data_IF_682385628931
#
_entry.id   IF_682385628931
#
_cell.length_a   1.000
_cell.length_b   1.000
_cell.length_c   1.000
_cell.angle_alpha   90.00
_cell.angle_beta   90.00
_cell.angle_gamma   90.00
#
_symmetry.space_group_name_H-M   'P 1'
#
loop_
_entity.id
_entity.type
_entity.pdbx_description
1 polymer ?
#
# COMPACT_ATOMS: atom_id res chain seq x y z
N UNK A 1 -22.81 63.84 13.99
CA UNK A 1 -23.24 63.47 12.75
C UNK A 1 -23.29 64.70 11.95
N UNK A 2 -21.76 64.40 10.74
CA UNK A 2 -21.33 65.45 9.88
C UNK A 2 -21.72 64.69 8.69
N UNK A 3 -23.37 64.81 8.37
CA UNK A 3 -23.54 64.75 6.80
C UNK A 3 -22.62 65.55 5.71
N UNK A 4 -21.82 64.83 4.95
CA UNK A 4 -20.69 65.74 3.68
C UNK A 4 -22.23 65.21 2.43
N UNK A 5 -22.86 65.97 2.17
CA UNK A 5 -23.28 65.74 0.60
C UNK A 5 -22.01 66.23 -0.68
N UNK A 6 -21.94 64.95 -1.33
CA UNK A 6 -21.35 65.67 -2.62
C UNK A 6 -22.47 64.86 -3.62
N UNK A 7 -23.01 65.97 -4.41
CA UNK A 7 -23.83 65.90 -5.54
C UNK A 7 -22.77 65.03 -6.92
N UNK A 8 -22.89 64.40 -7.25
CA UNK A 8 -22.85 63.57 -8.24
C UNK A 8 -23.80 64.12 -9.56
N UNK A 9 -22.83 65.17 -10.64
CA UNK A 9 -24.00 65.24 -11.57
C UNK A 9 -23.97 63.90 -12.55
N UNK A 10 -24.97 63.16 -12.72
CA UNK A 10 -25.13 62.97 -14.26
C UNK A 10 -26.25 62.72 -15.01
N UNK A 11 -26.06 63.16 -16.07
CA UNK A 11 -27.35 63.56 -16.79
C UNK A 11 -28.30 62.31 -17.21
N UNK A 12 -29.37 63.42 -17.00
CA UNK A 12 -30.53 62.88 -17.80
C UNK A 12 -30.13 62.56 -19.32
N UNK A 13 -30.19 61.85 -19.91
CA UNK A 13 -31.80 60.73 -19.99
C UNK A 13 -32.25 59.91 -19.24
N UNK A 14 -32.75 59.91 -18.05
CA UNK A 14 -33.67 58.87 -17.77
C UNK A 14 -33.82 58.82 -16.36
N UNK A 15 -34.14 59.16 -15.48
CA UNK A 15 -34.47 59.37 -13.62
C UNK A 15 -34.98 58.15 -13.65
N UNK A 16 -33.70 58.04 -12.90
CA UNK A 16 -34.36 56.52 -11.69
C UNK A 16 -32.88 57.01 -10.33
N UNK A 17 -33.28 57.51 -9.39
CA UNK A 17 -32.61 57.91 -8.63
C UNK A 17 -32.17 56.96 -7.58
N UNK A 18 -31.06 55.96 -7.41
CA UNK A 18 -30.86 54.83 -6.75
C UNK A 18 -30.33 55.33 -5.83
N UNK A 19 -30.86 55.31 -4.85
CA UNK A 19 -30.12 55.65 -3.17
C UNK A 19 -29.40 54.93 -2.75
N UNK A 20 -27.92 54.48 -2.93
CA UNK A 20 -26.81 53.66 -2.53
C UNK A 20 -26.10 54.34 -1.40
N UNK A 21 -27.10 53.72 0.07
CA UNK A 21 -26.26 54.00 0.81
C UNK A 21 -25.00 53.21 1.58
N UNK A 22 -24.17 53.48 0.88
CA UNK A 22 -22.59 53.02 1.09
C UNK A 22 -22.54 52.73 2.74
N UNK A 23 -23.26 51.82 3.93
CA UNK A 23 -22.68 51.66 5.09
C UNK A 23 -21.17 51.54 5.24
N UNK A 24 -20.32 51.96 5.59
CA UNK A 24 -19.35 52.42 5.70
C UNK A 24 -19.03 50.67 6.99
N UNK A 25 -18.74 49.76 6.61
CA UNK A 25 -19.15 48.30 6.84
C UNK A 25 -17.41 48.59 7.44
N UNK A 26 -17.10 49.12 8.65
CA UNK A 26 -15.57 49.14 9.15
C UNK A 26 -15.14 47.45 9.61
N UNK A 27 -14.38 46.84 8.60
CA UNK A 27 -14.09 45.79 8.90
C UNK A 27 -12.43 45.98 9.66
N UNK A 28 -12.99 45.71 10.97
CA UNK A 28 -12.25 45.29 12.04
C UNK A 28 -11.87 44.18 11.69
N UNK A 29 -10.53 44.01 10.79
CA UNK A 29 -9.74 42.66 10.69
C UNK A 29 -8.74 42.57 12.37
N UNK A 30 -9.83 41.92 12.90
CA UNK A 30 -9.12 41.68 13.98
C UNK A 30 -7.81 41.18 13.86
N UNK A 31 -6.30 41.87 14.04
CA UNK A 31 -5.09 41.11 14.22
C UNK A 31 -5.34 39.97 15.09
N UNK A 32 -4.22 39.22 14.46
CA UNK A 32 -4.07 37.76 15.14
C UNK A 32 -3.84 38.09 16.80
N UNK A 33 -4.85 37.76 17.86
CA UNK A 33 -4.42 37.97 18.98
C UNK A 33 -3.09 36.99 19.43
N UNK A 34 -1.96 37.67 19.78
CA UNK A 34 -0.88 37.33 20.61
C UNK A 34 -1.66 36.22 21.20
N UNK A 35 -1.66 35.12 21.19
CA UNK A 35 -2.03 33.96 21.99
C UNK A 35 -0.32 33.47 22.40
N UNK A 36 -0.61 33.62 23.91
CA UNK A 36 0.77 32.93 24.68
C UNK A 36 1.46 32.15 24.15
N UNK A 37 3.25 33.08 23.65
CA UNK A 37 4.22 32.26 22.81
C UNK A 37 4.52 31.39 23.93
N UNK A 38 4.16 30.04 23.43
CA UNK A 38 4.64 29.15 24.16
C UNK A 38 6.33 28.76 23.86
N UNK A 39 7.11 29.73 24.39
CA UNK A 39 8.47 29.33 23.77
C UNK A 39 9.58 28.25 23.85
N UNK A 40 8.82 27.48 24.44
CA UNK A 40 9.15 25.59 24.27
C UNK A 40 8.45 24.85 23.24
N UNK A 41 9.10 24.29 22.81
CA UNK A 41 9.29 22.71 23.01
C UNK A 41 9.31 21.65 21.22
N UNK A 42 8.78 22.57 20.34
CA UNK A 42 8.97 22.16 19.10
C UNK A 42 10.19 21.86 18.51
N UNK A 43 11.48 22.10 18.78
CA UNK A 43 12.59 21.79 18.05
C UNK A 43 13.48 20.57 19.37
N UNK A 44 13.08 20.69 20.48
CA UNK A 44 13.37 19.44 21.26
C UNK A 44 12.69 18.31 21.28
N UNK A 45 11.16 18.35 20.84
CA UNK A 45 10.59 17.40 20.61
C UNK A 45 10.86 16.36 19.25
N UNK A 46 11.21 17.78 17.61
CA UNK A 46 11.98 17.41 16.73
C UNK A 46 13.76 16.82 16.70
N UNK A 47 14.32 16.94 18.02
CA UNK A 47 15.54 16.41 18.56
C UNK A 47 14.65 14.96 18.87
N UNK A 48 14.49 14.72 19.85
CA UNK A 48 13.98 13.18 19.72
C UNK A 48 13.45 12.50 19.30
N UNK A 49 12.58 13.29 17.87
CA UNK A 49 11.85 12.22 16.74
C UNK A 49 13.17 11.51 16.38
N UNK A 50 13.91 13.01 15.93
CA UNK A 50 15.09 12.52 14.78
C UNK A 50 16.15 11.15 15.97
N UNK A 51 16.33 11.35 16.66
CA UNK A 51 17.14 10.24 17.61
C UNK A 51 16.33 9.15 17.50
N UNK A 52 14.98 8.78 17.77
CA UNK A 52 14.15 7.87 17.90
C UNK A 52 12.74 7.87 17.45
N UNK A 53 12.52 7.47 16.22
CA UNK A 53 10.92 7.87 15.39
C UNK A 53 9.73 7.06 16.20
N UNK A 54 10.76 5.89 17.26
CA UNK A 54 9.31 5.05 17.44
C UNK A 54 9.28 5.46 19.60
N UNK A 55 9.57 6.80 19.41
CA UNK A 55 8.68 7.30 21.03
C UNK A 55 7.35 7.78 20.94
N UNK A 56 6.80 6.95 21.97
CA UNK A 56 5.57 7.41 22.08
C UNK A 56 5.23 8.65 22.35
N UNK A 57 3.85 9.61 22.62
CA UNK A 57 3.40 10.48 23.04
C UNK A 57 3.78 10.39 24.78
N UNK A 58 3.65 9.58 25.75
CA UNK A 58 3.47 9.34 26.99
C UNK A 58 5.44 9.24 27.34
N UNK A 59 5.86 8.98 26.24
CA UNK A 59 7.92 8.82 26.84
C UNK A 59 8.28 10.11 26.17
N UNK A 60 7.75 10.58 26.03
CA UNK A 60 7.91 12.53 24.92
C UNK A 60 7.49 13.57 26.67
N UNK A 61 6.61 13.12 26.64
CA UNK A 61 5.68 13.66 28.01
C UNK A 61 6.89 13.50 29.53
N UNK A 62 6.87 12.57 29.47
CA UNK A 62 8.00 12.06 30.80
C UNK A 62 9.45 12.86 30.63
N UNK A 63 10.04 12.85 29.00
CA UNK A 63 11.49 13.07 28.85
C UNK A 63 11.38 14.66 29.13
N UNK A 64 10.61 15.36 28.49
CA UNK A 64 10.48 16.70 28.46
C UNK A 64 9.41 17.87 29.65
N UNK A 65 8.55 16.99 30.28
CA UNK A 65 7.74 17.02 31.61
C UNK A 65 6.57 18.39 30.89
N UNK A 66 6.35 18.38 29.57
CA UNK A 66 5.34 18.24 29.32
C UNK A 66 3.81 17.83 29.12
N UNK A 67 2.61 18.88 29.25
CA UNK A 67 1.50 17.99 29.40
C UNK A 67 1.26 17.19 27.73
N UNK A 68 0.51 15.79 28.28
CA UNK A 68 0.32 15.68 27.03
C UNK A 68 -0.26 15.59 25.75
N UNK A 69 -1.83 16.67 25.88
CA UNK A 69 -2.57 17.77 25.00
C UNK A 69 -1.24 18.24 24.23
N UNK A 70 -0.52 18.80 24.74
CA UNK A 70 0.50 19.97 24.23
C UNK A 70 1.48 19.29 23.19
N UNK A 71 1.98 18.29 23.49
CA UNK A 71 2.78 17.39 23.01
C UNK A 71 2.10 16.68 21.86
N UNK A 72 0.69 16.41 21.76
CA UNK A 72 0.26 16.22 20.52
C UNK A 72 -0.55 17.58 19.51
N UNK A 73 -0.79 18.34 20.15
CA UNK A 73 -0.87 19.13 18.96
C UNK A 73 0.50 19.75 18.37
N UNK A 74 1.75 20.06 19.32
CA UNK A 74 2.88 19.96 18.71
C UNK A 74 3.24 19.36 17.50
N UNK A 75 3.17 17.91 17.73
CA UNK A 75 3.35 16.74 16.35
C UNK A 75 2.30 17.11 15.84
N UNK A 76 1.02 17.56 15.92
CA UNK A 76 0.45 17.92 14.73
C UNK A 76 0.67 18.96 14.06
N UNK A 77 1.15 19.82 14.47
CA UNK A 77 1.56 21.63 14.02
C UNK A 77 2.82 21.08 13.03
N UNK A 78 4.04 20.41 13.48
CA UNK A 78 5.23 19.85 13.02
C UNK A 78 5.24 18.91 11.90
N UNK A 79 3.74 18.30 11.58
CA UNK A 79 3.22 17.13 10.40
C UNK A 79 3.74 15.92 10.46
N UNK A 80 3.87 15.81 11.85
CA UNK A 80 3.93 13.62 12.48
C UNK A 80 2.48 13.38 12.51
N UNK A 81 2.82 12.33 11.91
CA UNK A 81 1.60 11.58 12.26
C UNK A 81 2.24 10.21 12.41
N UNK A 82 1.60 9.58 13.29
CA UNK A 82 1.90 8.15 13.77
C UNK A 82 1.30 7.17 12.66
N UNK A 83 2.47 6.03 12.43
CA UNK A 83 2.48 4.98 11.48
C UNK A 83 2.36 3.76 12.01
N UNK A 84 1.61 2.59 11.38
CA UNK A 84 2.46 1.26 12.03
C UNK A 84 3.87 1.25 11.29
N UNK A 85 4.55 0.25 11.68
CA UNK A 85 5.48 -0.35 11.16
C UNK A 85 5.01 -1.23 9.89
N UNK A 86 5.72 -1.43 8.47
CA UNK A 86 5.11 -2.53 7.63
C UNK A 86 5.88 -3.58 7.81
N UNK A 87 5.36 -4.72 8.22
CA UNK A 87 5.83 -5.76 8.13
C UNK A 87 6.07 -6.23 7.20
N UNK A 88 7.41 -6.64 6.96
CA UNK A 88 8.21 -7.16 6.36
C UNK A 88 8.37 -8.87 6.57
N UNK A 89 8.41 -9.56 5.53
CA UNK A 89 8.67 -11.30 5.59
C UNK A 89 9.83 -11.61 5.98
N UNK A 90 11.07 -10.90 6.10
CA UNK A 90 12.18 -11.19 6.36
C UNK A 90 13.29 -10.02 6.32
N UNK A 91 14.17 -10.38 7.22
CA UNK A 91 15.00 -9.21 7.69
C UNK A 91 16.48 -9.90 7.16
N UNK A 92 16.98 -9.28 5.91
CA UNK A 92 17.83 -9.24 4.43
C UNK A 92 18.93 -9.25 5.05
N UNK A 93 20.07 -10.32 5.54
CA UNK A 93 21.44 -9.80 5.35
C UNK A 93 21.97 -9.04 4.28
N UNK A 94 23.11 -8.38 4.40
CA UNK A 94 23.68 -7.94 3.58
C UNK A 94 23.89 -8.80 1.52
N UNK A 95 24.55 -9.95 2.24
CA UNK A 95 24.84 -10.47 1.41
C UNK A 95 23.33 -10.95 0.32
N UNK A 96 22.15 -11.11 0.83
CA UNK A 96 20.74 -11.32 0.51
C UNK A 96 20.20 -9.56 -0.35
N UNK A 97 20.96 -8.95 0.29
CA UNK A 97 20.43 -7.56 -0.56
C UNK A 97 21.01 -7.16 -1.89
N UNK A 98 22.88 -7.48 -1.47
CA UNK A 98 23.53 -7.30 -2.84
C UNK A 98 23.12 -7.88 -3.91
N UNK A 99 23.00 -9.70 -3.74
CA UNK A 99 22.50 -10.82 -4.66
C UNK A 99 20.93 -10.13 -5.52
N UNK A 100 20.26 -9.56 -4.56
CA UNK A 100 18.99 -8.92 -4.96
C UNK A 100 19.20 -7.61 -5.63
N UNK A 101 19.67 -7.03 -5.55
CA UNK A 101 20.52 -5.78 -6.25
C UNK A 101 20.97 -6.24 -7.85
N UNK A 102 22.06 -7.45 -7.68
CA UNK A 102 22.56 -7.25 -8.99
C UNK A 102 21.72 -8.52 -9.79
N UNK A 103 21.07 -9.08 -9.26
CA UNK A 103 20.16 -10.08 -10.24
C UNK A 103 18.84 -9.17 -10.57
N UNK A 104 18.38 -7.73 -10.11
CA UNK A 104 18.00 -7.12 -10.90
C UNK A 104 18.05 -5.96 -11.88
N UNK A 105 19.36 -5.93 -11.28
CA UNK A 105 20.02 -4.67 -12.53
C UNK A 105 20.29 -5.81 -14.14
N UNK A 106 20.84 -6.90 -13.59
CA UNK A 106 21.27 -8.41 -14.74
C UNK A 106 19.70 -7.99 -15.45
N UNK A 107 18.84 -8.14 -14.37
CA UNK A 107 17.14 -8.46 -15.40
C UNK A 107 16.46 -7.42 -16.30
N UNK A 108 16.68 -6.03 -15.52
CA UNK A 108 16.70 -4.58 -15.77
C UNK A 108 17.29 -4.67 -17.78
N UNK A 109 18.46 -4.74 -17.42
CA UNK A 109 19.47 -4.80 -18.93
C UNK A 109 19.21 -5.48 -19.23
N UNK A 110 18.35 -6.80 -19.17
CA UNK A 110 17.96 -7.95 -20.36
C UNK A 110 17.01 -7.11 -20.80
N UNK A 111 16.03 -6.68 -20.12
CA UNK A 111 14.44 -6.25 -20.77
C UNK A 111 14.90 -4.91 -21.81
N UNK A 112 16.02 -4.32 -21.63
CA UNK A 112 16.50 -3.08 -21.98
C UNK A 112 16.88 -3.74 -23.87
N UNK A 113 17.70 -4.39 -23.54
CA UNK A 113 17.87 -5.73 -24.73
C UNK A 113 16.92 -6.52 -25.73
N UNK A 114 16.32 -6.92 -24.87
CA UNK A 114 15.79 -8.15 -25.52
C UNK A 114 14.50 -8.35 -24.71
N UNK A 115 13.42 -7.56 -24.63
CA UNK A 115 11.85 -7.93 -24.20
C UNK A 115 11.26 -8.67 -23.94
N UNK A 116 11.15 -9.44 -22.68
CA UNK A 116 10.71 -11.18 -22.56
C UNK A 116 9.88 -10.93 -21.41
N UNK A 117 8.87 -9.59 -21.09
CA UNK A 117 8.12 -9.43 -20.08
C UNK A 117 6.94 -9.57 -20.20
N UNK A 118 6.79 -9.77 -21.68
CA UNK A 118 5.60 -10.36 -22.78
C UNK A 118 5.82 -11.75 -23.14
N UNK A 119 6.40 -12.42 -22.71
CA UNK A 119 7.16 -13.63 -22.73
C UNK A 119 6.97 -14.41 -21.33
N UNK A 120 6.56 -13.57 -20.90
CA UNK A 120 7.01 -14.10 -18.93
C UNK A 120 5.30 -14.93 -18.50
N UNK A 121 5.63 -16.01 -17.98
CA UNK A 121 4.82 -16.47 -17.30
C UNK A 121 4.97 -16.80 -15.85
N UNK A 122 3.87 -16.37 -14.62
CA UNK A 122 4.18 -16.29 -13.87
C UNK A 122 3.86 -17.60 -12.94
N UNK A 123 4.24 -18.59 -12.16
CA UNK A 123 3.69 -19.24 -11.04
C UNK A 123 3.80 -18.73 -9.65
N UNK A 124 2.63 -19.04 -8.65
CA UNK A 124 3.02 -18.88 -7.39
C UNK A 124 1.75 -19.74 -6.52
N UNK A 125 1.79 -20.82 -5.45
CA UNK A 125 0.74 -21.07 -5.00
C UNK A 125 -0.06 -20.48 -3.38
N UNK A 126 -1.01 -20.65 -3.46
CA UNK A 126 -1.45 -19.58 -2.18
C UNK A 126 -2.54 -20.74 -1.29
N UNK A 127 -2.61 -21.36 -0.01
CA UNK A 127 -3.33 -21.69 0.72
C UNK A 127 -4.38 -20.50 0.72
N UNK A 128 -5.80 -21.17 0.77
CA UNK A 128 -6.94 -20.51 0.80
C UNK A 128 -7.64 -20.95 1.73
N UNK A 129 -8.24 -20.32 2.94
CA UNK A 129 -9.22 -20.90 3.93
C UNK A 129 -10.19 -20.63 4.08
N UNK A 130 -11.05 -21.97 4.42
CA UNK A 130 -12.32 -21.42 4.15
C UNK A 130 -13.54 -19.88 4.64
N UNK A 131 -12.69 -19.99 6.03
CA UNK A 131 -13.33 -19.08 7.01
C UNK A 131 -12.28 -18.06 7.14
N UNK A 132 -13.51 -17.10 6.35
CA UNK A 132 -12.21 -15.68 6.58
C UNK A 132 -13.06 -15.01 7.33
N UNK A 133 -12.90 -15.08 8.57
CA UNK A 133 -13.30 -14.52 9.65
C UNK A 133 -13.03 -12.55 9.89
N UNK A 134 -13.90 -11.78 9.53
CA UNK A 134 -13.79 -10.29 9.83
C UNK A 134 -14.27 -9.54 10.96
N UNK A 135 -12.93 -9.25 11.78
CA UNK A 135 -13.28 -8.71 13.36
C UNK A 135 -13.45 -7.45 13.12
N UNK A 136 -13.70 -6.39 12.14
CA UNK A 136 -14.23 -5.34 12.04
C UNK A 136 -15.56 -4.64 12.73
N UNK A 137 -15.97 -4.04 14.12
CA UNK A 137 -17.50 -3.29 14.06
C UNK A 137 -17.35 -2.39 14.37
N UNK A 138 -18.62 -1.95 14.15
CA UNK A 138 -18.36 -0.26 14.83
C UNK A 138 -19.63 -0.27 15.99
N UNK A 139 -19.46 -0.36 17.22
CA UNK A 139 -20.20 -1.04 18.13
C UNK A 139 -20.31 0.60 18.61
N UNK A 140 -21.73 1.10 19.47
CA UNK A 140 -22.02 2.13 19.77
C UNK A 140 -21.14 2.17 21.05
N UNK A 141 -20.84 3.49 21.52
CA UNK A 141 -20.03 3.80 23.22
C UNK A 141 -20.17 2.55 24.10
N UNK A 142 -21.03 2.14 24.79
CA UNK A 142 -21.59 1.74 25.89
C UNK A 142 -21.92 0.14 25.47
N UNK A 143 -21.79 -0.17 24.23
CA UNK A 143 -22.08 -2.01 23.56
C UNK A 143 -20.94 -2.24 24.10
N UNK A 144 -20.56 -3.95 24.71
CA UNK A 144 -19.75 -4.69 24.30
C UNK A 144 -19.55 -4.89 23.73
N UNK A 145 -18.51 -5.75 22.55
CA UNK A 145 -17.81 -6.26 21.57
C UNK A 145 -18.42 -7.52 21.84
N UNK A 146 -18.88 -7.58 20.18
CA UNK A 146 -19.11 -9.02 19.88
C UNK A 146 -17.97 -9.93 20.07
N UNK A 147 -17.96 -10.87 21.25
CA UNK A 147 -16.92 -11.93 20.90
C UNK A 147 -17.36 -13.27 20.20
N UNK A 148 -16.10 -12.95 19.05
CA UNK A 148 -15.93 -13.94 17.66
C UNK A 148 -14.99 -14.83 18.12
N UNK A 149 -15.58 -16.57 18.20
CA UNK A 149 -14.20 -17.13 18.07
C UNK A 149 -13.26 -17.01 17.33
N UNK A 150 -12.04 -17.22 17.68
CA UNK A 150 -10.21 -17.84 16.89
C UNK A 150 -10.93 -18.50 15.93
N UNK A 151 -10.14 -18.20 15.04
CA UNK A 151 -10.49 -19.09 13.63
C UNK A 151 -9.52 -20.38 14.18
N UNK A 152 -9.48 -21.84 14.13
CA UNK A 152 -9.50 -23.05 14.82
C UNK A 152 -7.92 -23.20 13.60
N UNK A 153 -6.55 -23.14 14.07
CA UNK A 153 -5.35 -23.81 13.37
C UNK A 153 -5.60 -24.61 12.70
N UNK A 154 -6.74 -25.87 12.57
CA UNK A 154 -6.87 -26.67 12.13
C UNK A 154 -8.18 -26.73 10.91
N UNK A 155 -8.38 -25.11 10.62
CA UNK A 155 -9.18 -25.12 9.54
C UNK A 155 -9.09 -25.67 8.18
N UNK A 156 -10.58 -25.91 7.32
CA UNK A 156 -10.32 -26.73 6.12
C UNK A 156 -9.44 -25.49 5.19
N UNK A 157 -8.42 -25.87 4.44
CA UNK A 157 -7.77 -25.24 3.72
C UNK A 157 -7.69 -26.25 2.32
N UNK A 158 -7.81 -25.40 1.25
CA UNK A 158 -7.31 -25.70 -0.12
C UNK A 158 -6.15 -25.07 -1.03
N UNK A 159 -5.31 -25.66 -1.66
CA UNK A 159 -4.33 -25.07 -2.23
C UNK A 159 -4.68 -24.83 -3.38
N UNK A 160 -4.51 -23.43 -3.80
CA UNK A 160 -4.32 -22.92 -5.43
C UNK A 160 -2.88 -22.58 -6.16
N UNK A 161 -3.01 -23.32 -6.58
CA UNK A 161 -2.26 -23.43 -7.67
C UNK A 161 -2.41 -22.59 -9.11
N UNK A 162 -1.50 -21.20 -9.32
CA UNK A 162 -2.12 -20.29 -10.88
C UNK A 162 -0.87 -19.90 -11.51
N UNK A 163 -1.21 -20.01 -12.29
CA UNK A 163 -0.16 -19.23 -13.64
C UNK A 163 -0.91 -18.29 -14.54
N UNK A 164 -0.40 -17.42 -14.61
CA UNK A 164 -0.74 -15.72 -15.47
C UNK A 164 0.57 -15.38 -16.19
N UNK A 165 0.04 -14.44 -17.50
CA UNK A 165 0.90 -13.84 -17.52
C UNK A 165 0.25 -12.39 -18.08
N UNK A 166 0.87 -11.09 -18.65
CA UNK A 166 0.61 -9.97 -18.41
C UNK A 166 -1.24 -9.15 -19.42
N UNK A 167 -1.58 -10.93 -20.33
CA UNK A 167 -2.90 -10.91 -19.93
C UNK A 167 -3.77 -11.74 -19.47
N UNK A 168 -3.38 -12.20 -18.43
CA UNK A 168 -4.21 -13.39 -17.78
C UNK A 168 -4.48 -14.23 -17.48
N UNK A 169 -4.90 -15.31 -16.31
CA UNK A 169 -4.79 -16.17 -16.14
C UNK A 169 -4.71 -17.34 -17.41
N UNK A 170 -3.50 -18.20 -17.35
CA UNK A 170 -3.43 -19.24 -18.29
C UNK A 170 -3.98 -20.56 -17.77
N UNK A 171 -3.60 -20.85 -16.47
CA UNK A 171 -3.84 -22.07 -15.70
C UNK A 171 -4.05 -21.77 -14.75
N UNK A 172 -5.24 -22.05 -14.10
CA UNK A 172 -5.06 -22.48 -12.48
C UNK A 172 -5.68 -24.51 -12.06
N UNK A 173 -5.19 -24.38 -10.57
CA UNK A 173 -5.82 -25.66 -9.92
C UNK A 173 -5.86 -25.40 -8.87
N UNK A 174 -6.82 -26.01 -8.47
CA UNK A 174 -7.48 -25.91 -6.83
C UNK A 174 -7.08 -27.78 -6.59
N UNK A 175 -6.25 -27.87 -5.45
CA UNK A 175 -5.73 -28.70 -5.18
C UNK A 175 -7.00 -29.58 -4.07
N UNK A 176 -7.24 -30.72 -4.03
CA UNK A 176 -8.06 -30.98 -3.43
C UNK A 176 -7.39 -31.44 -1.94
N UNK A 177 -8.43 -31.62 -0.93
CA UNK A 177 -8.11 -30.84 0.86
C UNK A 177 -7.01 -31.49 1.32
N UNK A 178 -6.18 -30.84 1.53
CA UNK A 178 -4.89 -31.11 2.66
C UNK A 178 -4.04 -31.74 1.71
N UNK A 179 -3.99 -31.81 0.34
CA UNK A 179 -2.87 -32.41 -0.73
C UNK A 179 -1.69 -31.38 -0.57
N UNK A 180 -0.58 -31.02 -0.40
CA UNK A 180 0.52 -30.31 -0.62
C UNK A 180 0.78 -30.92 -2.20
N UNK A 181 1.60 -29.79 -2.44
CA UNK A 181 2.57 -29.92 -3.67
C UNK A 181 3.36 -30.56 -3.62
N UNK A 182 3.86 -31.76 -4.17
CA UNK A 182 5.14 -32.89 -4.30
C UNK A 182 5.33 -32.53 -5.79
N UNK A 183 6.49 -32.96 -5.94
CA UNK A 183 6.74 -33.42 -7.04
C UNK A 183 6.36 -33.44 -8.40
N UNK A 184 5.68 -35.12 -7.77
CA UNK A 184 4.86 -35.19 -9.01
C UNK A 184 3.59 -35.11 -9.49
N UNK A 185 3.07 -34.36 -8.43
CA UNK A 185 1.99 -33.28 -8.81
C UNK A 185 2.51 -31.93 -9.85
N UNK A 186 3.68 -30.98 -9.35
CA UNK A 186 3.56 -30.27 -10.22
C UNK A 186 4.24 -30.71 -11.26
N UNK A 187 4.72 -31.61 -11.45
CA UNK A 187 5.32 -31.92 -12.83
C UNK A 187 4.24 -32.11 -13.70
N UNK A 188 3.00 -32.82 -13.32
CA UNK A 188 1.79 -32.70 -13.93
C UNK A 188 0.93 -31.69 -14.35
N UNK A 189 1.12 -30.68 -13.03
CA UNK A 189 0.75 -29.37 -13.31
C UNK A 189 1.50 -28.37 -14.83
N UNK A 190 2.76 -29.18 -14.34
CA UNK A 190 3.68 -28.59 -15.85
C UNK A 190 2.61 -28.67 -16.97
N UNK A 191 2.93 -30.17 -17.06
CA UNK A 191 2.05 -30.71 -18.33
C UNK A 191 0.71 -30.13 -18.84
N UNK A 192 -0.13 -30.16 -17.96
CA UNK A 192 -1.45 -29.14 -18.26
C UNK A 192 -1.30 -28.05 -18.39
N UNK A 193 -0.57 -27.26 -17.79
CA UNK A 193 0.38 -25.75 -17.98
C UNK A 193 0.56 -25.37 -19.58
N UNK A 194 1.44 -26.51 -20.21
CA UNK A 194 1.79 -26.74 -21.33
C UNK A 194 0.67 -26.53 -22.06
N UNK A 195 0.05 -27.72 -21.99
CA UNK A 195 -1.55 -27.97 -22.72
C UNK A 195 -2.25 -26.37 -23.15
N UNK A 196 -2.29 -25.70 -21.70
CA UNK A 196 -3.03 -24.33 -21.59
C UNK A 196 -2.26 -23.29 -22.26
N UNK A 197 -1.11 -23.56 -22.25
CA UNK A 197 -0.26 -22.06 -23.25
C UNK A 197 -0.09 -22.58 -24.46
N UNK A 198 -0.39 -23.75 -25.48
CA UNK A 198 -0.37 -23.88 -26.34
C UNK A 198 -1.98 -23.41 -26.97
N UNK A 199 -2.72 -23.65 -26.28
CA UNK A 199 -4.33 -23.56 -26.73
C UNK A 199 -4.46 -21.81 -26.54
N UNK A 200 -4.14 -21.18 -25.49
CA UNK A 200 -4.69 -19.89 -24.69
C UNK A 200 -3.43 -18.67 -25.73
N UNK A 201 -2.11 -19.50 -25.97
CA UNK A 201 -0.95 -18.46 -25.79
C UNK A 201 -0.08 -19.04 -27.56
N UNK A 202 -0.63 -19.35 -28.40
CA UNK A 202 0.22 -20.27 -29.75
C UNK A 202 1.28 -18.97 -30.24
N UNK A 203 1.09 -17.68 -30.09
CA UNK A 203 2.39 -17.01 -30.45
C UNK A 203 3.50 -17.27 -29.59
N UNK A 204 3.11 -17.74 -28.13
CA UNK A 204 4.88 -17.43 -27.10
C UNK A 204 5.30 -19.19 -27.63
N UNK A 205 4.68 -19.79 -28.21
CA UNK A 205 5.30 -21.19 -28.76
C UNK A 205 6.02 -21.04 -29.91
N UNK A 206 5.18 -20.32 -30.57
CA UNK A 206 5.57 -20.51 -32.00
C UNK A 206 7.12 -19.22 -32.46
N UNK A 207 7.43 -18.27 -31.30
CA UNK A 207 8.18 -17.02 -31.25
C UNK A 207 9.96 -17.15 -31.05
N UNK A 208 10.09 -17.48 -29.94
CA UNK A 208 11.24 -17.25 -29.34
C UNK A 208 11.43 -17.85 -27.32
N UNK A 209 10.12 -18.91 -27.57
CA UNK A 209 9.86 -19.67 -25.84
C UNK A 209 9.20 -18.77 -25.05
N UNK A 210 9.19 -19.58 -23.64
CA UNK A 210 8.29 -19.15 -22.70
C UNK A 210 9.48 -18.69 -21.76
N UNK A 211 9.12 -17.94 -21.05
CA UNK A 211 9.95 -17.74 -20.03
C UNK A 211 9.69 -17.76 -18.31
N UNK A 212 9.60 -18.87 -17.58
CA UNK A 212 9.07 -19.33 -16.52
C UNK A 212 9.65 -18.40 -15.37
N UNK A 213 8.55 -17.57 -14.28
CA UNK A 213 9.15 -17.39 -13.48
C UNK A 213 8.19 -17.62 -11.89
N UNK A 214 9.24 -18.34 -10.85
CA UNK A 214 8.65 -19.23 -9.87
C UNK A 214 9.30 -18.87 -8.61
N UNK A 215 8.88 -19.25 -7.84
CA UNK A 215 9.74 -19.54 -6.51
C UNK A 215 11.00 -20.36 -6.34
N UNK A 216 11.78 -20.34 -5.48
CA UNK A 216 12.64 -21.57 -4.97
C UNK A 216 12.46 -22.67 -4.73
N UNK A 217 11.17 -23.05 -3.83
CA UNK A 217 10.53 -24.08 -3.20
C UNK A 217 11.53 -25.40 -3.91
N UNK A 218 11.07 -26.27 -2.66
CA UNK A 218 12.18 -27.52 -3.03
C UNK A 218 11.62 -28.51 -4.25
N UNK A 219 10.25 -28.64 -4.42
CA UNK A 219 9.56 -28.99 -5.30
C UNK A 219 10.28 -28.50 -7.09
N UNK A 220 10.25 -27.34 -6.61
CA UNK A 220 10.72 -26.46 -8.05
C UNK A 220 12.14 -26.86 -8.62
N UNK A 221 12.73 -26.85 -7.45
CA UNK A 221 13.99 -26.50 -7.92
C UNK A 221 14.87 -28.19 -7.96
N UNK A 222 13.98 -28.99 -8.26
CA UNK A 222 14.21 -30.48 -8.01
C UNK A 222 15.08 -30.81 -9.89
N UNK A 223 15.88 -31.68 -10.06
CA UNK A 223 16.33 -32.37 -11.40
C UNK A 223 15.24 -32.64 -12.27
N UNK A 224 14.04 -33.43 -11.49
CA UNK A 224 13.17 -33.94 -12.89
C UNK A 224 12.30 -32.40 -12.83
N UNK A 225 11.95 -31.40 -12.15
CA UNK A 225 11.37 -30.16 -12.74
C UNK A 225 11.99 -29.28 -12.88
N UNK A 226 13.23 -29.20 -13.37
CA UNK A 226 14.33 -28.18 -14.55
C UNK A 226 14.40 -29.11 -15.38
N UNK A 227 14.63 -30.92 -15.09
CA UNK A 227 14.67 -31.14 -17.09
C UNK A 227 12.93 -30.94 -17.65
N UNK A 228 12.01 -31.26 -16.67
CA UNK A 228 10.56 -30.79 -17.82
C UNK A 228 10.68 -29.54 -17.95
N UNK A 229 10.94 -28.17 -17.17
CA UNK A 229 11.43 -27.29 -17.70
C UNK A 229 11.72 -26.84 -18.84
N UNK A 230 13.34 -27.41 -19.22
CA UNK A 230 13.66 -27.56 -20.63
C UNK A 230 12.99 -28.15 -21.56
N UNK A 231 11.99 -29.27 -21.22
CA UNK A 231 11.43 -29.45 -22.03
C UNK A 231 10.23 -29.27 -22.72
N UNK A 232 10.25 -27.54 -22.53
CA UNK A 232 8.68 -26.77 -22.38
C UNK A 232 9.13 -25.73 -23.58
N UNK A 233 10.90 -25.42 -23.52
CA UNK A 233 11.22 -24.13 -23.83
C UNK A 233 12.26 -23.32 -23.05
#
# INVERSE_FOLDING_TARGET
MTMLYKNVSTNDDSRNSVLVILTSAMLLSHQPRSGKSTEVDDNKIKALIESNPRYTTREIVETLNIHHSSVHDHLKKLGYVSKLDVWVPHELKEVHLTARINICDILVKCEENDPFLKRLIIGDEKWIVYNNVVRKQWPQRDDSPQTTSKANIYQRKVMLSVWWDFKGVVFFELLPRNQTINLNVYCRQLDNLNKSIIQKRPKLVNHKGVVFHHDNARSHTSLTTRQKLLELG
#
